data_IF_538575501619
#
_entry.id   IF_538575501619
#
_cell.length_a   1.000
_cell.length_b   1.000
_cell.length_c   1.000
_cell.angle_alpha   90.00
_cell.angle_beta   90.00
_cell.angle_gamma   90.00
#
_symmetry.space_group_name_H-M   'P 1'
#
loop_
_entity.id
_entity.type
_entity.pdbx_description
1 polymer ?
#
# COMPACT_ATOMS: atom_id res chain seq x y z
N UNK A 1 -16.54 80.52 9.51
CA UNK A 1 -15.69 79.82 9.12
C UNK A 1 -15.72 78.43 10.61
N UNK A 2 -15.28 78.98 11.42
CA UNK A 2 -14.51 78.23 12.67
C UNK A 2 -16.05 76.86 13.17
N UNK A 3 -17.22 77.71 13.00
CA UNK A 3 -18.30 76.63 13.30
C UNK A 3 -18.74 75.50 12.42
N UNK A 4 -18.22 75.77 11.16
CA UNK A 4 -18.11 74.22 10.21
C UNK A 4 -17.17 73.02 10.54
N UNK A 5 -15.94 74.11 10.90
CA UNK A 5 -14.60 73.31 11.08
C UNK A 5 -14.75 71.68 12.34
N UNK A 6 -15.90 72.79 13.04
CA UNK A 6 -15.82 72.48 14.37
C UNK A 6 -17.09 70.90 14.61
N UNK A 7 -18.12 71.23 13.90
CA UNK A 7 -18.48 70.01 13.15
C UNK A 7 -18.45 68.95 12.31
N UNK A 8 -17.46 69.49 11.60
CA UNK A 8 -16.33 68.46 10.81
C UNK A 8 -15.72 67.55 11.66
N UNK A 9 -14.84 68.19 12.73
CA UNK A 9 -13.97 67.52 13.51
C UNK A 9 -14.66 66.31 14.64
N UNK A 10 -15.92 67.07 15.17
CA UNK A 10 -16.84 66.11 16.08
C UNK A 10 -17.31 64.62 14.71
N UNK A 11 -17.82 64.99 13.66
CA UNK A 11 -18.09 63.77 12.56
C UNK A 11 -16.89 63.32 12.32
N UNK A 12 -15.51 63.49 12.39
CA UNK A 12 -14.29 62.88 12.30
C UNK A 12 -14.38 61.73 13.01
N UNK A 13 -14.05 62.52 14.46
CA UNK A 13 -14.19 61.77 15.89
C UNK A 13 -15.20 60.67 15.75
N UNK A 14 -16.55 60.80 15.47
CA UNK A 14 -17.68 59.54 15.15
C UNK A 14 -17.15 59.02 14.57
N UNK A 15 -16.53 59.21 13.26
CA UNK A 15 -16.58 58.60 12.16
C UNK A 15 -15.21 57.36 12.80
N UNK A 16 -14.55 57.81 13.28
CA UNK A 16 -13.46 56.91 13.38
C UNK A 16 -13.66 56.19 14.70
N UNK A 17 -14.53 56.37 15.72
CA UNK A 17 -15.37 55.46 16.71
C UNK A 17 -15.53 54.69 16.28
N UNK A 18 -16.95 54.95 15.24
CA UNK A 18 -17.56 53.75 14.78
C UNK A 18 -16.85 53.09 13.94
N UNK A 19 -15.70 53.64 13.54
CA UNK A 19 -14.83 52.44 12.40
C UNK A 19 -14.03 51.19 13.50
N UNK A 20 -13.98 52.05 14.53
CA UNK A 20 -13.16 51.42 15.69
C UNK A 20 -14.06 50.27 16.15
N UNK A 21 -15.22 50.96 16.79
CA UNK A 21 -16.07 49.52 17.33
C UNK A 21 -16.76 48.50 16.33
N UNK A 22 -16.56 49.15 14.96
CA UNK A 22 -17.10 47.89 13.72
C UNK A 22 -15.72 46.83 13.85
N UNK A 23 -14.84 47.86 13.74
CA UNK A 23 -13.36 46.99 13.01
C UNK A 23 -13.48 45.84 14.24
N UNK A 24 -13.17 46.05 15.79
CA UNK A 24 -13.35 45.72 16.97
C UNK A 24 -13.28 44.00 16.94
N UNK A 25 -14.44 44.08 16.89
CA UNK A 25 -15.08 42.83 16.64
C UNK A 25 -15.08 42.24 14.91
N UNK A 26 -15.10 42.85 14.17
CA UNK A 26 -14.55 41.89 13.45
C UNK A 26 -13.26 41.77 12.75
N UNK A 27 -12.09 42.07 13.71
CA UNK A 27 -10.78 41.37 13.65
C UNK A 27 -10.65 40.35 14.45
N UNK A 28 -11.42 40.28 15.19
CA UNK A 28 -11.66 39.32 16.48
C UNK A 28 -11.61 38.03 15.07
N UNK A 29 -13.14 38.15 14.70
CA UNK A 29 -13.47 37.12 13.92
C UNK A 29 -12.59 36.71 12.52
N UNK A 30 -12.19 37.70 12.20
CA UNK A 30 -11.52 37.55 10.83
C UNK A 30 -9.89 36.89 11.45
N UNK A 31 -9.31 37.18 12.98
CA UNK A 31 -8.25 36.53 13.14
C UNK A 31 -8.31 34.69 13.38
N UNK A 32 -9.76 34.69 13.95
CA UNK A 32 -10.43 33.73 14.65
C UNK A 32 -10.39 32.81 12.72
N UNK A 33 -11.17 33.06 11.92
CA UNK A 33 -10.72 31.76 10.74
C UNK A 33 -9.78 32.26 9.96
N UNK A 34 -8.81 33.48 9.91
CA UNK A 34 -7.81 32.80 9.41
C UNK A 34 -6.91 32.00 10.28
N UNK A 35 -7.24 31.78 11.44
CA UNK A 35 -6.71 30.37 12.01
C UNK A 35 -7.20 29.53 11.96
N UNK A 36 -8.22 29.12 11.57
CA UNK A 36 -9.14 27.72 11.36
C UNK A 36 -8.84 27.50 9.99
N UNK A 37 -8.57 28.29 8.74
CA UNK A 37 -8.28 28.14 7.48
C UNK A 37 -6.67 27.61 7.87
N UNK A 38 -5.44 27.92 8.70
CA UNK A 38 -4.07 27.82 8.68
C UNK A 38 -4.51 26.33 9.10
N UNK A 39 -5.20 26.63 10.45
CA UNK A 39 -5.33 24.76 10.95
C UNK A 39 -5.85 23.83 10.03
N UNK A 40 -6.94 24.08 8.90
CA UNK A 40 -7.06 23.02 8.27
C UNK A 40 -6.25 22.93 7.32
N UNK A 41 -5.91 23.97 6.72
CA UNK A 41 -4.74 24.29 5.75
C UNK A 41 -3.58 23.02 6.06
N UNK A 42 -3.32 22.85 7.74
CA UNK A 42 -2.50 21.99 8.25
C UNK A 42 -2.43 20.64 8.41
N UNK A 43 -3.74 20.25 8.69
CA UNK A 43 -4.66 19.02 8.77
C UNK A 43 -4.29 18.44 7.26
N UNK A 44 -4.95 19.38 6.59
CA UNK A 44 -4.99 18.96 4.91
C UNK A 44 -3.39 18.76 4.43
N UNK A 45 -2.63 19.12 4.75
CA UNK A 45 -1.78 19.19 3.99
C UNK A 45 -0.85 17.14 4.41
N UNK A 46 -0.79 17.56 5.97
CA UNK A 46 -0.63 16.42 6.45
C UNK A 46 -1.03 15.36 6.17
N UNK A 47 -2.65 15.32 5.25
CA UNK A 47 -3.10 13.84 5.60
C UNK A 47 -3.08 13.82 3.96
N UNK A 48 -2.26 14.93 3.09
CA UNK A 48 -2.12 14.71 1.79
C UNK A 48 -0.90 14.20 1.87
N UNK A 49 0.45 15.06 2.50
CA UNK A 49 1.81 14.03 2.66
C UNK A 49 1.50 12.39 3.29
N UNK A 50 0.82 12.07 3.88
CA UNK A 50 0.47 10.45 4.77
C UNK A 50 0.21 9.69 3.60
N UNK A 51 -1.11 10.66 2.66
CA UNK A 51 -1.38 9.85 1.63
C UNK A 51 -0.17 9.37 0.50
N UNK A 52 0.74 10.61 0.19
CA UNK A 52 1.64 10.34 -0.69
C UNK A 52 2.58 9.06 -0.38
N UNK A 53 2.39 9.20 1.18
CA UNK A 53 3.93 8.52 1.35
C UNK A 53 3.04 7.16 1.35
N UNK A 54 1.70 6.68 1.62
CA UNK A 54 1.29 5.47 1.39
C UNK A 54 1.23 5.19 -0.22
N UNK A 55 0.91 5.87 -0.89
CA UNK A 55 0.99 5.57 -2.70
C UNK A 55 1.96 5.32 -2.86
N UNK A 56 3.28 5.95 -2.33
CA UNK A 56 4.67 5.37 -2.82
C UNK A 56 5.10 3.94 -2.33
N UNK A 57 4.87 3.30 -0.88
CA UNK A 57 4.59 2.39 0.08
C UNK A 57 3.91 1.00 -1.33
N UNK A 58 2.75 1.23 -1.92
CA UNK A 58 1.72 0.90 -2.36
C UNK A 58 2.27 0.54 -3.69
N UNK A 59 3.00 1.54 -4.39
CA UNK A 59 4.51 1.13 -5.61
C UNK A 59 5.18 -0.12 -5.32
N UNK A 60 6.00 0.57 -4.42
CA UNK A 60 7.11 -0.60 -3.70
C UNK A 60 6.21 -2.04 -3.75
N UNK A 61 5.13 -1.80 -3.04
CA UNK A 61 4.61 -3.02 -2.68
C UNK A 61 4.22 -3.99 -4.03
N UNK A 62 3.97 -3.20 -4.69
CA UNK A 62 3.27 -3.53 -6.68
C UNK A 62 4.89 -4.59 -7.16
N UNK A 63 5.61 -3.70 -6.86
CA UNK A 63 6.94 -3.95 -7.57
C UNK A 63 7.50 -5.60 -7.16
N UNK A 64 7.24 -5.57 -5.85
CA UNK A 64 7.57 -6.84 -5.42
C UNK A 64 6.60 -7.93 -5.17
N UNK A 65 5.98 -7.31 -5.81
CA UNK A 65 4.18 -8.24 -6.13
C UNK A 65 4.61 -8.88 -7.08
N UNK A 66 5.02 -7.95 -8.49
CA UNK A 66 5.08 -8.17 -9.90
C UNK A 66 6.28 -8.91 -9.48
N UNK A 67 7.56 -8.79 -9.11
CA UNK A 67 8.68 -9.82 -9.38
C UNK A 67 8.74 -10.80 -8.54
N UNK A 68 7.71 -11.36 -7.46
CA UNK A 68 7.32 -12.66 -7.29
C UNK A 68 6.38 -13.21 -7.90
N UNK A 69 5.48 -12.84 -9.04
CA UNK A 69 4.89 -13.40 -9.80
C UNK A 69 5.74 -13.80 -10.49
N UNK A 70 7.17 -13.57 -11.18
CA UNK A 70 7.84 -13.54 -12.27
C UNK A 70 8.64 -14.98 -11.53
N UNK A 71 8.79 -14.70 -10.76
CA UNK A 71 9.72 -15.99 -9.85
C UNK A 71 8.58 -16.96 -10.26
N UNK A 72 7.60 -17.04 -9.34
CA UNK A 72 6.43 -18.37 -9.27
C UNK A 72 6.77 -18.85 -10.96
N UNK A 73 6.22 -18.05 -11.79
CA UNK A 73 6.21 -18.01 -13.71
C UNK A 73 7.32 -18.91 -14.06
N UNK A 74 8.37 -18.27 -13.15
CA UNK A 74 9.91 -19.58 -13.83
C UNK A 74 9.86 -20.46 -13.13
N UNK A 75 9.59 -20.83 -12.08
CA UNK A 75 9.31 -22.13 -11.17
C UNK A 75 8.72 -22.90 -11.73
N UNK A 76 7.34 -22.37 -12.47
CA UNK A 76 6.18 -23.32 -12.91
C UNK A 76 7.11 -23.74 -14.28
N UNK A 77 8.07 -22.80 -15.04
CA UNK A 77 8.84 -23.39 -15.99
C UNK A 77 9.67 -24.33 -15.54
N UNK A 78 10.49 -24.66 -14.87
CA UNK A 78 11.21 -25.70 -14.28
C UNK A 78 10.61 -26.43 -14.25
N UNK A 79 9.31 -26.55 -13.06
CA UNK A 79 8.40 -27.76 -13.75
C UNK A 79 8.32 -28.80 -14.60
N UNK A 80 7.53 -27.61 -15.65
CA UNK A 80 7.83 -28.27 -17.22
C UNK A 80 8.61 -28.74 -17.49
N UNK A 81 10.16 -28.34 -17.45
CA UNK A 81 11.08 -28.57 -18.02
C UNK A 81 11.73 -29.89 -17.24
N UNK A 82 11.27 -30.01 -16.26
CA UNK A 82 11.75 -31.45 -15.79
C UNK A 82 10.48 -32.67 -15.86
N UNK A 83 9.20 -32.15 -16.25
CA UNK A 83 8.50 -33.09 -16.51
C UNK A 83 8.46 -33.62 -18.24
N UNK A 84 9.64 -32.95 -18.98
CA UNK A 84 9.78 -32.92 -20.13
C UNK A 84 11.17 -33.81 -20.06
N UNK A 85 11.90 -33.74 -19.06
CA UNK A 85 12.98 -34.65 -18.91
C UNK A 85 12.87 -35.93 -18.35
N UNK A 86 11.83 -36.05 -17.43
CA UNK A 86 11.04 -37.42 -17.38
C UNK A 86 10.72 -38.09 -18.09
N UNK A 87 9.43 -37.37 -19.31
CA UNK A 87 9.41 -38.15 -20.70
C UNK A 87 10.16 -38.83 -21.43
N UNK A 88 11.63 -37.59 -21.30
CA UNK A 88 12.50 -38.06 -22.21
C UNK A 88 13.01 -39.17 -21.54
N UNK A 89 13.20 -39.42 -19.74
CA UNK A 89 13.72 -40.29 -19.42
C UNK A 89 13.27 -41.86 -19.72
N UNK A 90 11.78 -42.08 -19.54
CA UNK A 90 11.02 -42.85 -19.68
C UNK A 90 11.25 -43.48 -20.93
N UNK A 91 10.90 -42.58 -22.62
CA UNK A 91 11.42 -42.84 -23.33
C UNK A 91 12.66 -43.45 -23.95
N UNK A 92 13.55 -43.03 -23.19
CA UNK A 92 15.12 -43.48 -23.62
C UNK A 92 15.23 -44.80 -22.87
N UNK A 93 14.51 -45.42 -21.79
CA UNK A 93 14.46 -46.62 -20.61
C UNK A 93 13.72 -47.13 -21.60
N UNK A 94 12.43 -46.93 -22.39
CA UNK A 94 12.04 -48.01 -22.85
C UNK A 94 12.64 -48.34 -24.35
N UNK A 95 13.49 -47.42 -24.87
CA UNK A 95 14.29 -48.17 -26.24
C UNK A 95 15.79 -48.56 -26.01
N UNK A 96 15.77 -49.29 -24.43
CA UNK A 96 17.05 -49.60 -23.84
C UNK A 96 16.75 -51.26 -24.27
N UNK A 97 17.14 -51.68 -25.80
CA UNK A 97 16.91 -53.12 -26.27
C UNK A 97 18.10 -54.29 -25.87
N UNK A 98 19.35 -53.38 -26.14
CA UNK A 98 20.35 -54.20 -25.87
C UNK A 98 21.15 -54.27 -24.25
N UNK A 99 21.07 -55.57 -24.12
CA UNK A 99 22.13 -56.24 -22.95
C UNK A 99 23.12 -55.31 -21.99
N UNK A 100 23.94 -54.70 -22.60
CA UNK A 100 25.13 -53.85 -22.62
C UNK A 100 24.74 -52.48 -22.09
N UNK A 101 23.57 -52.16 -23.18
CA UNK A 101 23.21 -50.61 -22.84
C UNK A 101 22.09 -50.82 -21.59
N UNK A 102 21.75 -51.75 -21.22
CA UNK A 102 20.99 -52.01 -19.85
C UNK A 102 21.74 -51.72 -18.38
N UNK A 103 22.56 -52.53 -18.70
CA UNK A 103 23.67 -52.82 -17.62
C UNK A 103 24.51 -51.45 -17.35
N UNK A 104 25.05 -50.63 -18.57
CA UNK A 104 25.24 -49.33 -18.38
C UNK A 104 24.85 -48.65 -17.52
N UNK A 105 23.39 -48.20 -17.98
CA UNK A 105 22.70 -47.75 -17.43
C UNK A 105 21.79 -47.88 -15.99
N UNK A 106 22.00 -48.95 -15.62
CA UNK A 106 22.08 -50.02 -14.15
C UNK A 106 23.44 -49.30 -13.23
N UNK A 107 24.33 -49.18 -13.77
CA UNK A 107 25.30 -48.91 -13.13
C UNK A 107 25.90 -47.44 -12.92
N UNK A 108 25.08 -46.87 -14.13
CA UNK A 108 24.90 -44.99 -13.76
C UNK A 108 23.91 -44.87 -12.61
N UNK A 109 22.73 -45.40 -12.79
CA UNK A 109 21.42 -45.30 -11.91
C UNK A 109 21.77 -45.75 -10.54
N UNK A 110 22.52 -46.70 -10.69
CA UNK A 110 22.83 -47.58 -8.91
C UNK A 110 23.94 -47.71 -9.31
N UNK A 111 24.96 -46.83 -8.59
CA UNK A 111 26.54 -47.09 -8.60
C UNK A 111 26.64 -48.25 -7.38
N UNK A 112 25.97 -48.70 -6.32
CA UNK A 112 26.10 -50.31 -5.74
C UNK A 112 26.38 -51.18 -6.64
N UNK A 113 25.73 -50.93 -7.76
CA UNK A 113 26.16 -51.96 -8.81
C UNK A 113 27.26 -52.05 -9.48
N UNK A 114 27.93 -50.89 -9.46
CA UNK A 114 29.25 -50.07 -10.14
C UNK A 114 29.90 -51.39 -10.87
N UNK A 115 30.41 -52.25 -9.82
CA UNK A 115 30.97 -53.85 -9.81
C UNK A 115 30.47 -54.98 -9.94
N UNK A 116 28.96 -55.03 -9.48
CA UNK A 116 28.55 -56.51 -10.24
C UNK A 116 28.84 -56.91 -11.33
N UNK A 117 28.87 -58.03 -10.91
CA UNK A 117 28.60 -59.10 -12.42
C UNK A 117 27.79 -59.24 -12.58
N UNK A 118 27.19 -58.12 -13.63
CA UNK A 118 25.68 -58.35 -14.41
C UNK A 118 26.15 -58.08 -15.72
N UNK A 119 25.24 -59.29 -16.46
CA UNK A 119 25.26 -58.89 -18.31
C UNK A 119 24.81 -60.06 -18.76
N UNK A 120 25.37 -60.51 -19.50
CA UNK A 120 24.65 -61.76 -20.50
C UNK A 120 25.87 -63.23 -19.64
N UNK A 121 25.16 -64.07 -19.56
CA UNK A 121 25.53 -65.45 -19.23
C UNK A 121 25.35 -66.84 -20.40
N UNK A 122 26.31 -67.03 -20.49
CA UNK A 122 26.14 -68.66 -20.65
C UNK A 122 25.58 -69.57 -20.19
N UNK A 123 24.63 -69.96 -19.97
CA UNK A 123 24.06 -71.59 -19.41
C UNK A 123 23.58 -72.50 -19.97
N UNK A 124 23.98 -73.86 -20.13
CA UNK A 124 23.14 -74.74 -20.88
C UNK A 124 21.81 -75.09 -20.54
N UNK A 125 21.34 -75.33 -21.65
CA UNK A 125 20.09 -75.57 -21.87
C UNK A 125 19.29 -76.65 -20.56
N UNK A 126 18.26 -76.73 -19.89
CA UNK A 126 18.06 -78.12 -19.03
C UNK A 126 17.64 -79.31 -19.38
N UNK A 127 17.33 -79.54 -20.59
CA UNK A 127 16.96 -80.33 -21.58
C UNK A 127 17.82 -81.07 -22.84
N UNK A 128 18.44 -80.35 -23.45
CA UNK A 128 19.80 -80.13 -24.15
C UNK A 128 21.06 -80.34 -24.44
N UNK A 129 21.64 -79.57 -22.72
CA UNK A 129 22.37 -79.11 -22.56
C UNK A 129 23.13 -78.49 -23.51
N UNK A 130 23.21 -78.05 -24.64
CA UNK A 130 23.34 -77.02 -25.68
C UNK A 130 23.93 -75.53 -24.83
N UNK A 131 24.84 -74.87 -24.93
CA UNK A 131 24.97 -73.53 -24.51
C UNK A 131 24.25 -72.84 -24.97
N UNK A 132 23.46 -71.80 -24.07
CA UNK A 132 22.56 -71.01 -24.18
C UNK A 132 23.07 -69.42 -23.39
N UNK A 133 22.46 -68.32 -24.77
CA UNK A 133 23.07 -67.05 -23.81
C UNK A 133 21.80 -66.56 -23.65
N UNK A 134 21.53 -66.05 -22.27
CA UNK A 134 20.87 -65.47 -21.84
C UNK A 134 21.37 -64.40 -20.57
N UNK A 135 20.39 -63.21 -20.62
CA UNK A 135 20.66 -62.38 -19.61
C UNK A 135 20.32 -62.21 -18.13
N UNK A 136 21.19 -62.10 -17.19
CA UNK A 136 21.17 -62.84 -15.55
C UNK A 136 19.63 -62.78 -14.95
N UNK A 137 19.24 -61.63 -15.66
CA UNK A 137 18.03 -61.17 -14.70
C UNK A 137 17.09 -60.84 -16.15
N UNK A 138 15.94 -60.77 -15.81
CA UNK A 138 14.84 -60.31 -17.10
C UNK A 138 15.03 -58.73 -17.41
N UNK A 139 15.20 -58.65 -19.00
CA UNK A 139 15.85 -56.95 -19.13
C UNK A 139 14.48 -56.26 -18.86
N UNK A 140 13.14 -56.87 -18.65
CA UNK A 140 12.24 -55.51 -18.57
C UNK A 140 12.02 -54.90 -17.04
N UNK A 141 12.40 -56.19 -16.16
CA UNK A 141 12.62 -56.08 -14.50
C UNK A 141 13.51 -55.03 -14.41
N UNK A 142 14.77 -54.56 -15.10
CA UNK A 142 15.83 -54.10 -15.20
C UNK A 142 15.80 -52.25 -15.37
N UNK A 143 14.42 -52.49 -16.47
CA UNK A 143 14.14 -51.22 -17.10
C UNK A 143 13.21 -50.76 -16.74
N UNK A 144 12.28 -51.33 -15.48
CA UNK A 144 11.15 -50.58 -14.88
C UNK A 144 11.61 -50.25 -13.55
N UNK A 145 12.92 -51.02 -12.78
CA UNK A 145 13.96 -50.26 -11.78
C UNK A 145 14.54 -49.00 -11.89
N UNK A 146 14.90 -49.27 -13.05
CA UNK A 146 15.59 -47.72 -13.64
C UNK A 146 14.45 -46.42 -13.86
N UNK A 147 13.56 -46.79 -14.82
CA UNK A 147 12.06 -45.81 -14.71
C UNK A 147 12.06 -45.33 -13.57
N UNK A 148 11.52 -46.15 -12.49
CA UNK A 148 10.78 -46.33 -10.95
C UNK A 148 11.72 -45.38 -10.43
N UNK A 149 13.40 -45.47 -10.11
CA UNK A 149 14.26 -44.69 -9.52
C UNK A 149 14.01 -43.32 -10.31
N UNK A 150 14.63 -42.56 -11.58
CA UNK A 150 14.26 -41.99 -12.34
C UNK A 150 13.22 -40.94 -12.26
N UNK A 151 12.06 -41.37 -11.68
CA UNK A 151 10.48 -40.62 -11.68
C UNK A 151 10.66 -40.57 -10.11
N UNK A 152 11.24 -41.44 -9.66
CA UNK A 152 10.67 -41.13 -7.67
C UNK A 152 12.37 -39.94 -7.65
N UNK A 153 13.42 -39.71 -8.48
CA UNK A 153 14.22 -38.73 -8.25
C UNK A 153 13.46 -37.25 -8.89
N UNK A 154 13.15 -37.16 -10.17
CA UNK A 154 12.06 -36.15 -10.60
C UNK A 154 10.58 -35.55 -9.59
N UNK A 155 10.03 -36.32 -9.30
CA UNK A 155 9.03 -36.23 -8.55
C UNK A 155 9.90 -35.56 -7.51
N UNK A 156 11.17 -36.00 -6.80
CA UNK A 156 11.77 -35.34 -5.33
C UNK A 156 12.14 -33.72 -5.80
N UNK A 157 12.27 -33.51 -6.69
CA UNK A 157 12.79 -32.36 -7.29
C UNK A 157 11.26 -31.25 -7.81
N UNK A 158 10.61 -31.97 -8.48
CA UNK A 158 9.38 -31.14 -8.50
C UNK A 158 9.03 -30.64 -7.57
N UNK A 159 8.71 -32.22 -6.19
CA UNK A 159 8.15 -31.38 -5.09
C UNK A 159 8.45 -30.40 -4.18
N UNK A 160 10.18 -30.36 -4.05
CA UNK A 160 11.24 -29.05 -3.92
C UNK A 160 10.67 -27.49 -4.57
N UNK A 161 10.31 -28.05 -5.86
CA UNK A 161 10.06 -26.66 -6.91
C UNK A 161 8.54 -25.99 -6.22
N UNK A 162 7.56 -27.21 -5.88
CA UNK A 162 6.69 -27.01 -5.88
C UNK A 162 6.52 -26.27 -4.36
N UNK A 163 6.81 -26.36 -3.29
CA UNK A 163 7.50 -26.09 -2.36
C UNK A 163 7.70 -24.65 -1.62
N UNK A 164 8.62 -24.07 -2.92
CA UNK A 164 8.96 -23.00 -3.30
C UNK A 164 8.39 -21.88 -3.75
N UNK A 165 7.22 -22.58 -4.84
CA UNK A 165 6.17 -22.19 -5.68
C UNK A 165 4.99 -21.51 -4.30
N UNK A 166 4.84 -22.64 -3.36
CA UNK A 166 3.72 -22.25 -2.75
C UNK A 166 4.28 -20.99 -1.46
N UNK A 167 5.66 -21.06 -1.37
CA UNK A 167 5.77 -20.26 -0.52
C UNK A 167 5.47 -18.88 -1.05
N UNK A 168 6.66 -19.05 -2.23
CA UNK A 168 6.45 -17.54 -2.97
C UNK A 168 5.13 -16.89 -3.11
N UNK A 169 4.07 -17.81 -3.60
CA UNK A 169 2.90 -17.29 -3.26
C UNK A 169 2.11 -16.99 -2.05
N UNK A 170 2.50 -17.31 -0.78
CA UNK A 170 1.95 -17.26 0.45
C UNK A 170 2.45 -15.43 0.48
N UNK A 171 4.00 -15.40 -0.18
CA UNK A 171 5.00 -13.72 -0.13
C UNK A 171 4.06 -13.09 -1.08
N UNK A 172 3.20 -13.53 -1.97
CA UNK A 172 2.37 -12.31 -2.95
C UNK A 172 1.11 -12.44 -2.30
N UNK A 173 0.31 -13.04 -1.72
CA UNK A 173 -0.98 -12.83 -0.68
C UNK A 173 -0.57 -12.04 0.22
N UNK A 174 0.15 -11.95 1.13
CA UNK A 174 0.57 -11.29 1.68
C UNK A 174 0.89 -9.96 1.52
N UNK A 175 1.63 -9.49 0.50
CA UNK A 175 2.35 -8.49 -0.04
C UNK A 175 0.36 -7.84 -0.73
N UNK A 176 -0.57 -8.72 -1.26
CA UNK A 176 -1.93 -7.86 -1.86
C UNK A 176 -2.58 -7.29 -0.50
N UNK A 177 -2.58 -8.03 0.78
CA UNK A 177 -3.57 -7.51 1.46
C UNK A 177 -2.86 -6.38 2.37
N UNK A 178 -1.43 -6.53 2.31
CA UNK A 178 -0.73 -5.23 2.99
C UNK A 178 -1.31 -3.99 1.41
N UNK A 179 -1.11 -4.48 0.68
CA UNK A 179 -1.69 -3.23 -0.45
C UNK A 179 -3.14 -2.95 -0.38
N UNK A 180 -3.82 -3.89 -0.28
CA UNK A 180 -5.61 -3.49 -0.04
C UNK A 180 -5.71 -2.64 1.33
N UNK A 181 -5.08 -2.82 2.49
CA UNK A 181 -4.95 -2.34 3.72
C UNK A 181 -4.52 -1.12 3.72
N UNK A 182 -3.66 -1.28 2.84
CA UNK A 182 -2.64 0.44 2.87
C UNK A 182 -3.69 1.59 1.93
N UNK A 183 -4.17 0.88 0.98
CA UNK A 183 -5.34 1.92 -0.05
C UNK A 183 -6.61 1.96 0.97
N UNK A 184 -7.08 1.27 2.19
CA UNK A 184 -8.17 1.23 3.08
C UNK A 184 -7.79 2.42 3.72
N UNK A 185 -7.16 2.16 4.45
CA UNK A 185 -6.38 3.50 5.48
C UNK A 185 -6.50 5.09 5.14
N UNK A 186 -5.67 5.07 3.47
CA UNK A 186 -5.51 6.22 2.57
C UNK A 186 -7.57 6.40 2.48
N UNK A 187 -7.91 5.82 2.09
CA UNK A 187 -9.39 6.23 1.94
C UNK A 187 -10.13 6.43 3.00
N UNK A 188 -10.21 6.20 4.27
CA UNK A 188 -10.20 6.56 5.49
C UNK A 188 -9.87 7.57 5.84
N UNK A 189 -8.63 8.09 5.67
CA UNK A 189 -7.60 9.14 6.40
C UNK A 189 -8.27 10.29 5.44
N UNK A 190 -8.95 9.72 4.30
CA UNK A 190 -9.51 11.12 3.39
C UNK A 190 -10.99 11.51 3.51
N UNK A 191 -11.31 10.26 3.95
CA UNK A 191 -13.11 10.52 4.49
C UNK A 191 -13.19 11.26 5.73
N UNK A 192 -12.06 11.22 6.60
CA UNK A 192 -12.26 11.59 7.80
C UNK A 192 -11.69 13.22 7.84
N UNK A 193 -10.83 13.81 6.68
CA UNK A 193 -10.40 14.97 6.52
C UNK A 193 -11.74 16.20 5.69
N UNK A 194 -12.14 14.92 4.94
CA UNK A 194 -13.54 15.71 3.93
C UNK A 194 -14.61 15.96 5.34
N UNK A 195 -14.44 14.70 6.23
CA UNK A 195 -15.73 15.33 7.22
C UNK A 195 -15.65 16.00 8.13
N UNK A 196 -14.30 16.42 8.70
CA UNK A 196 -13.43 17.23 9.15
C UNK A 196 -13.79 19.13 8.72
N UNK A 197 -13.29 19.07 7.78
CA UNK A 197 -13.92 19.94 6.37
C UNK A 197 -15.34 20.43 6.51
N UNK A 198 -16.01 19.64 5.47
CA UNK A 198 -17.57 19.99 5.93
C UNK A 198 -18.03 20.18 7.33
N UNK A 199 -17.45 19.36 8.71
CA UNK A 199 -18.11 20.25 9.95
C UNK A 199 -17.70 21.82 10.26
N UNK A 200 -16.46 21.73 9.73
CA UNK A 200 -15.95 23.15 9.41
C UNK A 200 -16.76 24.31 8.94
N UNK A 201 -16.92 24.01 7.69
CA UNK A 201 -17.81 24.78 7.21
C UNK A 201 -18.83 25.32 7.55
N UNK A 202 -20.00 24.09 8.04
CA UNK A 202 -21.08 24.33 8.01
C UNK A 202 -21.06 24.72 9.43
N UNK A 203 -20.41 24.74 10.46
CA UNK A 203 -19.84 26.02 11.35
C UNK A 203 -19.48 27.30 11.11
N UNK A 204 -18.96 27.28 10.11
CA UNK A 204 -18.64 28.83 9.87
C UNK A 204 -19.88 29.15 8.91
N UNK A 205 -20.51 28.62 8.63
CA UNK A 205 -21.95 29.05 7.78
C UNK A 205 -22.75 29.04 8.65
N UNK A 206 -22.97 28.30 10.10
CA UNK A 206 -23.85 28.53 10.86
C UNK A 206 -23.61 29.94 11.89
N UNK A 207 -22.32 30.03 11.55
CA UNK A 207 -22.05 31.86 12.52
C UNK A 207 -22.30 32.89 11.64
N UNK A 208 -21.69 32.77 10.42
CA UNK A 208 -21.82 33.56 9.18
C UNK A 208 -23.83 33.83 9.25
N UNK A 209 -24.63 32.84 9.17
CA UNK A 209 -26.01 32.56 9.12
C UNK A 209 -26.29 33.77 10.65
N UNK A 210 -26.15 33.14 11.59
CA UNK A 210 -26.44 33.60 12.89
C UNK A 210 -25.74 35.44 12.78
N UNK A 211 -24.89 35.77 12.17
CA UNK A 211 -24.48 37.04 12.58
C UNK A 211 -24.76 37.74 11.79
N UNK A 212 -25.73 37.29 10.32
CA UNK A 212 -26.90 37.91 9.32
C UNK A 212 -28.06 38.10 10.47
N UNK A 213 -28.57 37.24 10.89
CA UNK A 213 -29.78 37.45 11.33
C UNK A 213 -29.62 38.09 12.27
N UNK A 214 -28.67 38.01 13.47
CA UNK A 214 -27.94 38.62 14.26
C UNK A 214 -27.36 40.03 14.15
N UNK A 215 -27.72 41.02 13.30
CA UNK A 215 -26.65 42.14 12.74
C UNK A 215 -26.24 42.62 14.62
N UNK A 216 -24.91 43.00 14.44
CA UNK A 216 -24.84 43.72 15.96
C UNK A 216 -25.42 45.14 15.93
N UNK A 217 -26.40 44.96 17.02
CA UNK A 217 -27.00 45.78 17.64
C UNK A 217 -26.21 47.06 17.90
N UNK A 218 -26.15 47.93 17.03
CA UNK A 218 -25.36 49.15 17.75
C UNK A 218 -26.19 49.93 18.38
N UNK A 219 -25.57 50.00 19.68
CA UNK A 219 -26.12 50.76 20.89
C UNK A 219 -25.13 52.05 20.82
N UNK A 220 -26.93 52.86 19.72
CA UNK A 220 -26.53 54.27 19.89
C UNK A 220 -26.84 55.22 21.31
N UNK A 221 -26.46 54.64 22.40
CA UNK A 221 -26.80 55.41 23.81
C UNK A 221 -25.48 54.91 24.36
N UNK A 222 -25.00 56.14 24.87
CA UNK A 222 -23.95 56.33 25.75
C UNK A 222 -24.35 56.30 27.18
N UNK A 223 -23.85 55.29 27.93
CA UNK A 223 -23.72 54.68 29.20
C UNK A 223 -23.50 55.67 30.15
N UNK A 224 -24.20 56.34 31.39
CA UNK A 224 -24.97 57.60 31.75
C UNK A 224 -23.18 58.05 32.30
N UNK A 225 -22.14 57.75 32.27
CA UNK A 225 -20.96 58.19 32.62
C UNK A 225 -20.34 59.27 31.64
N UNK A 226 -20.97 58.85 30.79
CA UNK A 226 -20.43 60.31 29.42
C UNK A 226 -20.90 61.70 30.10
N UNK A 227 -21.50 61.56 30.72
CA UNK A 227 -22.24 63.22 30.59
C UNK A 227 -21.18 63.93 32.21
N UNK A 228 -20.36 63.12 32.48
CA UNK A 228 -19.55 64.08 33.52
C UNK A 228 -18.63 65.22 32.36
N UNK A 229 -18.24 64.30 31.16
CA UNK A 229 -17.18 65.35 30.69
C UNK A 229 -17.64 66.22 29.96
N UNK A 230 -18.82 66.59 30.17
CA UNK A 230 -19.36 67.28 28.62
C UNK A 230 -19.74 68.49 29.85
N UNK A 231 -20.14 68.04 31.82
CA UNK A 231 -20.32 69.31 32.14
C UNK A 231 -18.68 70.13 32.33
N UNK A 232 -17.88 69.15 32.18
CA UNK A 232 -16.28 70.26 32.42
C UNK A 232 -16.13 71.15 30.95
N UNK A 233 -16.81 70.73 29.66
CA UNK A 233 -16.58 71.60 29.09
C UNK A 233 -17.31 72.90 29.10
N UNK A 234 -18.44 72.76 29.51
CA UNK A 234 -19.29 74.02 29.22
C UNK A 234 -19.06 75.34 30.51
N UNK A 235 -18.14 74.64 31.56
CA UNK A 235 -17.75 75.92 32.37
C UNK A 235 -16.51 76.30 31.84
N UNK A 236 -15.46 75.87 31.22
CA UNK A 236 -14.41 76.15 30.29
C UNK A 236 -14.73 77.33 29.14
N UNK A 237 -15.37 76.97 28.43
CA UNK A 237 -16.48 78.00 27.50
C UNK A 237 -17.13 78.97 27.81
N UNK A 238 -17.59 79.46 29.22
CA UNK A 238 -18.22 80.59 29.90
C UNK A 238 -16.72 81.71 30.37
N UNK A 239 -15.79 80.94 30.34
CA UNK A 239 -14.65 81.35 31.25
C UNK A 239 -14.09 82.48 30.39
N UNK A 240 -13.53 81.87 28.71
CA UNK A 240 -12.74 82.50 27.99
C UNK A 240 -14.14 83.54 26.93
N UNK A 241 -15.10 83.22 27.55
CA UNK A 241 -16.17 84.17 26.23
C UNK A 241 -16.44 85.80 27.00
N UNK A 242 -15.64 86.48 28.19
CA UNK A 242 -15.42 87.48 28.32
C UNK A 242 -14.50 88.51 27.85
#
# INVERSE_FOLDING_TARGET
MKKIIIILAVLWVGFAFMGYLFWGGAKEKIAKAEQDLKEFRTKFNAIKKTSDSLDTIVASLNVQRVEYRTQVDSLYEVIDMLENLRQDDIIRVAQLFQPDDIVEEVRETFPKFKRAPMGVAVVPHPRTGLPITTFQMPIQLVSSFIADRNDVVNLLKQKEVFKIVNLTLEDVIALQDSIITLKEQKVMAYKEGLEFGMNKYEQLTKEYINTLKNPPKVSLFPNKFALVGIAAGAAVGYAVGK
#
